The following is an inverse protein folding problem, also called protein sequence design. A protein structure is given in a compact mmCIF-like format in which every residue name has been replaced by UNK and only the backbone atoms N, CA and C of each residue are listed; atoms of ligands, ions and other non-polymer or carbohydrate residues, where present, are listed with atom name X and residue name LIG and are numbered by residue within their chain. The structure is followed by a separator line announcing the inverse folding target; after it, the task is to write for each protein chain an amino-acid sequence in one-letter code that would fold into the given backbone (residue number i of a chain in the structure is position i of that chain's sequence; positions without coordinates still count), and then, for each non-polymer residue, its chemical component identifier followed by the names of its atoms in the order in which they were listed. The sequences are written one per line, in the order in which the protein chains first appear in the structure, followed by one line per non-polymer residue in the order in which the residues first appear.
data_IF_855070191246
#
_entry.id   IF_855070191246
#
_cell.length_a   1.000
_cell.length_b   1.000
_cell.length_c   1.000
_cell.angle_alpha   90.00
_cell.angle_beta   90.00
_cell.angle_gamma   90.00
#
_symmetry.space_group_name_H-M   'P 1'
#
loop_
_entity.id
_entity.type
_entity.pdbx_description
1 polymer ?
#
# COMPACT_ATOMS: atom_id res chain seq x y z
N UNK A 1 -14.58 -3.78 -15.59
CA UNK A 1 -16.03 -4.23 -16.37
C UNK A 1 -16.06 -5.83 -15.83
N UNK A 2 -17.32 -6.64 -16.07
CA UNK A 2 -17.53 -7.69 -15.25
C UNK A 2 -17.86 -8.34 -16.89
N UNK A 3 -17.07 -9.13 -17.76
CA UNK A 3 -17.20 -9.01 -19.08
C UNK A 3 -18.24 -10.27 -19.01
N UNK A 4 -18.54 -11.26 -18.19
CA UNK A 4 -19.46 -12.30 -18.06
C UNK A 4 -20.66 -12.00 -17.80
N UNK A 5 -21.88 -12.20 -18.44
CA UNK A 5 -23.25 -11.63 -18.53
C UNK A 5 -24.07 -12.13 -17.37
N UNK A 6 -23.86 -13.28 -17.07
CA UNK A 6 -24.32 -14.32 -15.92
C UNK A 6 -23.82 -13.52 -14.93
N UNK A 7 -21.94 -13.89 -15.04
CA UNK A 7 -21.66 -12.93 -13.24
C UNK A 7 -22.29 -11.72 -13.22
N UNK A 8 -21.95 -10.57 -14.48
CA UNK A 8 -22.45 -9.25 -13.85
C UNK A 8 -23.69 -9.17 -13.65
N UNK A 9 -25.16 -9.70 -14.26
CA UNK A 9 -26.51 -10.25 -13.26
C UNK A 9 -26.39 -10.14 -12.65
N UNK A 10 -26.08 -11.63 -12.17
CA UNK A 10 -25.81 -11.82 -10.33
C UNK A 10 -25.06 -10.72 -9.41
N UNK A 11 -23.75 -10.28 -9.87
CA UNK A 11 -23.41 -8.98 -8.96
C UNK A 11 -24.13 -8.05 -8.63
N UNK A 12 -24.76 -7.55 -10.00
CA UNK A 12 -25.49 -6.56 -9.90
C UNK A 12 -27.23 -6.13 -9.01
N UNK A 13 -27.62 -7.47 -9.05
CA UNK A 13 -28.64 -8.30 -8.05
C UNK A 13 -28.18 -7.75 -6.34
N UNK A 14 -27.22 -8.37 -6.72
CA UNK A 14 -26.52 -8.59 -4.89
C UNK A 14 -26.18 -7.53 -4.67
N UNK A 15 -25.98 -6.55 -5.54
CA UNK A 15 -25.09 -4.90 -4.91
C UNK A 15 -26.10 -4.11 -4.52
N UNK A 16 -27.50 -3.82 -4.92
CA UNK A 16 -28.12 -3.29 -4.62
C UNK A 16 -29.31 -3.82 -2.57
N UNK A 17 -28.45 -4.50 -2.42
CA UNK A 17 -28.65 -4.60 -0.55
C UNK A 17 -27.67 -4.21 -0.16
N UNK A 18 -26.53 -4.44 -0.46
CA UNK A 18 -25.06 -4.78 0.41
C UNK A 18 -24.19 -3.54 -0.09
N UNK A 19 -24.17 -2.43 -0.36
CA UNK A 19 -23.13 -1.43 -1.13
C UNK A 19 -23.96 -0.13 -1.11
N UNK A 20 -23.38 1.19 -0.05
CA UNK A 20 -24.20 2.44 -0.25
C UNK A 20 -24.06 2.88 -1.87
N UNK A 21 -25.52 3.30 -2.08
CA UNK A 21 -24.82 4.43 -3.45
C UNK A 21 -23.94 5.27 -3.41
N UNK A 22 -23.22 5.54 -4.70
CA UNK A 22 -22.24 6.74 -4.95
C UNK A 22 -22.67 8.08 -5.03
N UNK A 23 -22.05 8.54 -4.09
CA UNK A 23 -22.57 10.16 -4.02
C UNK A 23 -22.11 10.65 -5.55
N UNK A 24 -22.43 12.47 -5.63
CA UNK A 24 -22.21 12.77 -7.22
C UNK A 24 -21.15 13.04 -6.98
N UNK A 25 -20.67 13.45 -6.34
CA UNK A 25 -18.82 14.31 -6.15
C UNK A 25 -17.93 12.79 -6.65
N UNK A 26 -18.12 12.17 -6.09
CA UNK A 26 -17.33 10.39 -6.63
C UNK A 26 -17.75 10.36 -7.96
N UNK A 27 -18.52 10.43 -8.44
CA UNK A 27 -18.62 10.15 -9.82
C UNK A 27 -17.74 11.63 -10.78
N UNK A 28 -18.31 12.58 -10.36
CA UNK A 28 -17.21 13.40 -10.86
C UNK A 28 -15.75 13.30 -11.03
N UNK A 29 -15.06 13.04 -9.41
CA UNK A 29 -13.43 12.83 -9.15
C UNK A 29 -13.40 11.57 -10.20
N UNK A 30 -13.96 10.54 -9.99
CA UNK A 30 -13.77 9.17 -10.47
C UNK A 30 -13.55 9.73 -12.70
N UNK A 31 -14.62 10.45 -12.72
CA UNK A 31 -14.69 10.52 -14.21
C UNK A 31 -13.19 11.41 -14.52
N UNK A 32 -13.31 12.54 -13.92
CA UNK A 32 -11.71 13.32 -13.90
C UNK A 32 -10.67 13.01 -13.90
N UNK A 33 -10.66 11.52 -12.77
CA UNK A 33 -9.52 11.35 -12.77
C UNK A 33 -9.24 10.51 -14.09
N UNK A 34 -10.12 9.10 -14.46
CA UNK A 34 -9.78 8.89 -15.65
C UNK A 34 -9.43 9.38 -17.01
N UNK A 35 -10.17 10.60 -17.06
CA UNK A 35 -10.26 11.43 -18.27
C UNK A 35 -9.08 12.00 -18.62
N UNK A 36 -8.43 12.81 -17.37
CA UNK A 36 -7.45 14.04 -17.38
C UNK A 36 -6.59 13.64 -16.71
N UNK A 37 -6.21 12.56 -15.80
CA UNK A 37 -5.57 12.27 -14.61
C UNK A 37 -4.09 11.71 -15.25
N UNK A 38 -4.00 10.98 -16.27
CA UNK A 38 -2.91 10.32 -17.20
C UNK A 38 -1.62 10.74 -16.76
N UNK A 39 -1.32 12.08 -17.23
CA UNK A 39 -0.32 13.13 -17.10
C UNK A 39 0.29 13.08 -15.39
N UNK A 40 -0.69 13.34 -14.42
CA UNK A 40 -0.13 13.19 -13.38
C UNK A 40 -0.30 11.88 -12.95
N UNK A 41 -0.81 10.79 -13.00
CA UNK A 41 0.07 9.80 -12.89
C UNK A 41 1.12 8.90 -13.15
N UNK A 42 1.58 9.26 -14.47
CA UNK A 42 2.93 9.28 -15.28
C UNK A 42 4.14 9.87 -14.50
N UNK A 43 3.73 10.97 -13.77
CA UNK A 43 4.85 11.84 -13.01
C UNK A 43 4.61 11.31 -11.79
N UNK A 44 3.76 10.66 -11.43
CA UNK A 44 3.75 10.41 -9.66
C UNK A 44 4.28 8.91 -9.45
N UNK A 45 3.83 8.34 -10.75
CA UNK A 45 4.51 6.59 -10.82
C UNK A 45 6.28 6.79 -10.76
N UNK A 46 6.83 7.68 -11.74
CA UNK A 46 8.35 8.56 -11.93
C UNK A 46 8.63 8.59 -10.67
N UNK A 47 7.87 9.43 -10.02
CA UNK A 47 8.04 9.98 -8.31
C UNK A 47 8.28 8.82 -7.25
N UNK A 48 7.21 8.29 -7.08
CA UNK A 48 7.30 6.94 -6.48
C UNK A 48 8.32 5.72 -6.53
N UNK A 49 8.83 5.25 -8.19
CA UNK A 49 9.32 4.71 -8.03
C UNK A 49 11.55 5.50 -7.54
N UNK A 50 11.29 6.33 -7.85
CA UNK A 50 12.65 7.48 -7.05
C UNK A 50 12.50 7.04 -5.44
N UNK A 51 11.73 7.42 -5.34
CA UNK A 51 11.30 7.14 -3.89
C UNK A 51 11.48 5.40 -2.64
N UNK A 52 10.96 4.60 -3.77
CA UNK A 52 11.34 3.42 -3.52
C UNK A 52 12.73 2.78 -3.62
N UNK A 53 13.29 3.42 -4.83
CA UNK A 53 14.93 2.68 -4.91
C UNK A 53 15.73 3.44 -4.16
N UNK A 54 15.18 4.66 -3.91
CA UNK A 54 15.78 5.62 -2.80
C UNK A 54 15.95 4.96 -1.31
N UNK A 55 14.45 4.40 -1.02
CA UNK A 55 14.54 3.29 0.24
C UNK A 55 14.91 2.12 0.20
N UNK A 56 15.03 1.53 -0.66
CA UNK A 56 15.50 0.30 -0.51
C UNK A 56 16.98 -0.13 -0.40
N UNK A 57 17.66 1.09 -1.04
CA UNK A 57 19.06 1.31 -1.39
C UNK A 57 19.59 2.05 0.26
N UNK A 58 17.93 2.71 0.87
CA UNK A 58 19.24 3.17 2.36
C UNK A 58 18.98 2.41 3.28
N UNK A 59 17.55 1.04 3.10
CA UNK A 59 17.32 0.31 4.10
C UNK A 59 18.53 -0.97 4.03
N UNK A 60 18.36 -1.29 2.43
CA UNK A 60 19.79 -2.55 2.96
C UNK A 60 21.01 -2.17 2.98
N UNK A 61 21.15 -1.16 2.63
CA UNK A 61 23.05 -0.28 2.91
C UNK A 61 23.32 -0.20 4.03
N UNK A 62 22.26 0.40 5.03
CA UNK A 62 22.60 1.47 5.81
C UNK A 62 21.78 1.08 7.36
N UNK A 63 21.02 -0.23 7.49
CA UNK A 63 19.54 0.02 8.17
C UNK A 63 20.46 -1.36 8.83
N UNK A 64 21.34 -1.59 9.45
CA UNK A 64 21.65 -3.25 10.34
C UNK A 64 20.62 -3.89 10.78
N UNK A 65 19.74 -5.28 10.94
CA UNK A 65 19.23 -5.97 11.01
C UNK A 65 17.79 -5.64 10.24
N UNK A 66 17.45 -5.10 9.12
CA UNK A 66 16.34 -4.50 8.09
C UNK A 66 16.56 -4.94 7.25
N UNK A 67 16.00 -5.34 6.01
CA UNK A 67 15.95 -5.50 4.82
C UNK A 67 14.20 -5.35 3.93
N UNK A 68 14.53 -5.28 2.72
CA UNK A 68 13.10 -4.67 2.40
C UNK A 68 13.48 -5.00 0.28
N UNK A 69 12.64 -5.69 -0.14
CA UNK A 69 12.64 -6.11 -1.17
C UNK A 69 12.04 -5.17 -2.21
N UNK A 70 12.46 -4.35 -3.93
CA UNK A 70 12.07 -3.73 -4.04
C UNK A 70 11.22 -3.92 -4.50
N UNK A 71 9.73 -4.03 -4.30
CA UNK A 71 8.43 -3.90 -4.87
C UNK A 71 8.08 -3.41 -6.20
N UNK A 72 7.64 -4.45 -6.93
CA UNK A 72 7.49 -4.04 -8.78
C UNK A 72 5.66 -3.14 -8.58
N UNK A 73 5.13 -3.25 -7.77
CA UNK A 73 4.06 -2.01 -8.15
C UNK A 73 3.30 -1.68 -6.12
N UNK A 74 2.16 -0.58 -6.16
CA UNK A 74 2.07 -0.29 -5.16
C UNK A 74 3.17 1.19 -4.64
N UNK A 75 2.55 2.11 -3.84
CA UNK A 75 3.36 3.03 -2.94
C UNK A 75 3.80 2.32 -1.30
N UNK A 76 3.71 1.07 -1.04
CA UNK A 76 3.51 0.56 0.02
C UNK A 76 4.82 -0.39 0.37
N UNK A 77 5.83 0.05 1.00
CA UNK A 77 7.16 -0.66 0.94
C UNK A 77 7.41 -1.96 2.17
N UNK A 78 7.22 -3.09 2.13
CA UNK A 78 7.39 -4.61 3.29
C UNK A 78 8.56 -4.12 3.82
N UNK A 79 8.61 -3.98 4.84
CA UNK A 79 10.76 -3.73 5.30
C UNK A 79 10.46 -5.15 6.54
N UNK A 80 11.36 -6.09 6.37
CA UNK A 80 11.72 -7.38 7.41
C UNK A 80 12.46 -6.52 8.74
N UNK A 81 12.14 -6.65 9.69
CA UNK A 81 13.04 -6.32 11.07
C UNK A 81 13.12 -7.20 11.78
N UNK A 82 13.21 -8.94 11.64
CA UNK A 82 13.45 -9.78 11.70
C UNK A 82 14.46 -9.99 12.39
N UNK A 83 15.64 -9.31 11.42
CA UNK A 83 16.68 -8.95 12.20
C UNK A 83 17.55 -8.54 13.20
N UNK A 84 16.51 -7.42 14.08
CA UNK A 84 16.35 -6.60 15.24
C UNK A 84 16.50 -7.56 15.90
N UNK A 85 15.96 -8.41 16.54
CA UNK A 85 15.43 -9.24 17.64
C UNK A 85 14.53 -8.96 18.17
N UNK A 86 13.27 -7.36 17.84
CA UNK A 86 12.62 -6.86 17.98
C UNK A 86 11.16 -7.32 18.23
N UNK A 87 10.47 -7.55 19.36
CA UNK A 87 8.99 -8.27 19.10
C UNK A 87 8.00 -7.35 18.41
N UNK A 88 8.22 -6.03 18.74
CA UNK A 88 6.85 -5.12 17.71
C UNK A 88 8.04 -3.74 17.63
N UNK A 89 8.50 -4.07 16.15
CA UNK A 89 8.77 -2.99 15.32
C UNK A 89 8.48 -1.64 15.01
N UNK A 90 6.94 -1.97 14.53
CA UNK A 90 6.00 -0.72 14.42
C UNK A 90 5.92 0.15 15.78
N UNK A 91 6.01 -0.16 17.17
CA UNK A 91 5.64 -0.14 18.16
C UNK A 91 7.38 0.67 18.60
N UNK A 92 8.17 -0.08 18.35
CA UNK A 92 9.74 1.06 18.74
C UNK A 92 9.99 1.81 17.76
N UNK A 93 10.03 2.15 16.46
CA UNK A 93 10.24 2.89 15.60
C UNK A 93 9.10 4.14 15.97
N UNK A 94 7.76 3.77 16.45
CA UNK A 94 6.87 5.26 17.05
C UNK A 94 7.80 5.64 18.12
N UNK A 95 7.78 5.09 18.78
CA UNK A 95 8.18 5.06 19.88
C UNK A 95 9.82 6.14 20.03
N UNK A 96 10.72 5.60 19.50
CA UNK A 96 12.40 6.28 19.73
C UNK A 96 12.44 6.48 18.64
N UNK A 97 11.44 6.36 17.04
CA UNK A 97 11.80 7.57 15.93
C UNK A 97 10.96 8.11 15.92
N UNK A 98 9.52 7.86 16.30
CA UNK A 98 8.48 8.91 15.95
C UNK A 98 8.09 8.72 14.63
N UNK A 99 8.36 7.49 14.21
CA UNK A 99 7.71 6.76 13.11
C UNK A 99 6.33 6.32 13.26
N UNK A 100 5.46 6.44 12.71
CA UNK A 100 3.97 5.55 12.23
C UNK A 100 4.21 4.86 11.27
N UNK A 101 3.82 3.48 11.42
CA UNK A 101 4.04 2.80 10.91
C UNK A 101 2.93 1.19 10.58
N UNK A 102 2.45 0.69 10.05
CA UNK A 102 1.77 -0.74 10.08
C UNK A 102 2.44 -1.63 10.12
N UNK A 103 1.74 -2.06 11.40
CA UNK A 103 2.57 -3.76 12.01
C UNK A 103 1.78 -4.72 11.07
N UNK A 104 2.42 -5.52 10.59
CA UNK A 104 2.46 -6.51 9.40
C UNK A 104 1.88 -7.65 9.94
N UNK A 105 1.28 -7.94 11.71
CA UNK A 105 0.92 -8.78 12.15
C UNK A 105 -0.34 -8.85 11.91
N UNK A 106 -1.61 -7.21 11.46
CA UNK A 106 -2.33 -6.82 11.21
C UNK A 106 -2.81 -7.83 9.81
N UNK A 107 -2.20 -8.26 9.20
CA UNK A 107 -2.17 -8.85 7.22
C UNK A 107 -2.35 -10.56 7.71
N UNK A 108 -2.40 -10.95 8.37
CA UNK A 108 -2.50 -12.72 8.85
C UNK A 108 -1.49 -13.69 8.49
N UNK A 109 -0.08 -13.24 8.52
CA UNK A 109 0.76 -13.92 8.37
C UNK A 109 1.43 -14.08 9.67
N UNK A 110 1.85 -15.00 10.63
CA UNK A 110 2.29 -15.14 11.59
C UNK A 110 3.92 -14.90 11.69
N UNK A 111 4.88 -14.97 10.52
CA UNK A 111 6.01 -14.09 10.08
C UNK A 111 6.28 -13.16 10.09
N UNK A 112 5.02 -12.19 9.94
CA UNK A 112 4.89 -10.92 9.39
C UNK A 112 4.91 -9.68 10.37
N UNK A 113 4.53 -10.57 11.66
CA UNK A 113 4.51 -9.78 13.16
C UNK A 113 5.96 -9.13 13.28
N UNK A 114 7.52 -9.70 12.60
CA UNK A 114 8.56 -8.87 13.05
C UNK A 114 8.78 -7.69 11.44
N UNK A 115 7.44 -7.43 10.73
CA UNK A 115 7.50 -6.81 9.49
C UNK A 115 6.49 -5.82 9.45
N UNK A 116 6.63 -4.40 9.01
CA UNK A 116 5.70 -3.24 8.84
C UNK A 116 5.94 -2.61 7.71
N UNK A 117 4.66 -2.29 7.41
CA UNK A 117 4.82 -1.08 6.06
C UNK A 117 4.83 0.05 6.03
N UNK A 118 5.83 0.82 5.19
CA UNK A 118 5.90 2.36 5.27
C UNK A 118 5.19 2.66 4.01
N UNK A 119 4.26 3.98 3.75
CA UNK A 119 3.89 4.42 2.90
C UNK A 119 4.88 5.04 2.49
N UNK A 120 5.18 5.72 0.89
CA UNK A 120 6.09 6.29 0.35
C UNK A 120 5.50 7.72 0.27
N UNK A 121 6.13 8.80 0.79
CA UNK A 121 5.80 9.77 0.56
C UNK A 121 6.05 10.40 -0.80
#
# INVERSE_FOLDING_TARGET
MIPDDSLRRRFAAARGHTLSEINALSYYAAESAYRDGEPWRRELISYLKTNRDTLVDFINKRCEGLSVAAGEATYLAWIDARGMGIENPAEHFEKKAGLFLSDGAYFGWSWLGSSFNLRLP
#
